data_IF_641793062588
#
_entry.id   IF_641793062588
#
_cell.length_a   1.000
_cell.length_b   1.000
_cell.length_c   1.000
_cell.angle_alpha   90.00
_cell.angle_beta   90.00
_cell.angle_gamma   90.00
#
_symmetry.space_group_name_H-M   'P 1'
#
loop_
_entity.id
_entity.type
_entity.pdbx_description
1 polymer ?
#
# COMPACT_ATOMS: atom_id res chain seq x y z
N UNK A 1 -29.53 2.24 -6.00
CA UNK A 1 -28.16 2.57 -6.35
C UNK A 1 -28.22 4.45 -6.35
N UNK A 2 -26.94 4.46 -5.09
CA UNK A 2 -26.80 5.84 -4.67
C UNK A 2 -25.65 6.18 -5.55
N UNK A 3 -26.05 7.75 -6.44
CA UNK A 3 -25.29 8.50 -7.45
C UNK A 3 -24.43 8.86 -6.39
N UNK A 4 -23.23 8.68 -6.82
CA UNK A 4 -22.12 9.01 -6.25
C UNK A 4 -21.88 10.45 -7.21
N UNK A 5 -21.62 12.29 -5.81
CA UNK A 5 -21.18 13.15 -6.39
C UNK A 5 -19.63 13.14 -7.21
N UNK A 6 -19.31 14.18 -7.71
CA UNK A 6 -18.09 14.55 -8.20
C UNK A 6 -17.05 14.35 -6.95
N UNK A 7 -17.29 14.97 -6.21
CA UNK A 7 -16.68 15.20 -5.00
C UNK A 7 -16.34 13.93 -4.59
N UNK A 8 -17.00 12.61 -3.82
CA UNK A 8 -16.85 11.67 -3.78
C UNK A 8 -16.33 10.54 -4.87
N UNK A 9 -16.36 10.89 -6.15
CA UNK A 9 -15.61 10.26 -6.86
C UNK A 9 -14.17 10.75 -7.00
N UNK A 10 -14.07 11.78 -6.37
CA UNK A 10 -12.13 12.22 -6.61
C UNK A 10 -12.15 11.89 -5.53
N UNK A 11 -13.00 11.53 -4.19
CA UNK A 11 -12.51 10.97 -2.42
C UNK A 11 -11.79 9.74 -2.95
N UNK A 12 -12.56 8.80 -3.38
CA UNK A 12 -12.18 7.50 -3.95
C UNK A 12 -11.72 7.38 -5.00
N UNK A 13 -11.49 8.04 -5.96
CA UNK A 13 -10.30 7.72 -7.10
C UNK A 13 -8.95 7.59 -6.16
N UNK A 14 -9.25 6.34 -6.00
CA UNK A 14 -7.95 5.85 -5.67
C UNK A 14 -6.97 5.81 -6.85
N UNK A 15 -5.88 6.57 -6.38
CA UNK A 15 -4.71 6.23 -7.70
C UNK A 15 -3.96 4.87 -7.29
N UNK A 16 -4.39 4.10 -7.65
CA UNK A 16 -4.10 2.77 -7.29
C UNK A 16 -3.33 2.23 -8.57
N UNK A 17 -2.13 2.64 -9.08
CA UNK A 17 -1.60 2.75 -10.13
C UNK A 17 -0.19 1.92 -9.15
N UNK A 18 0.17 2.67 -8.13
CA UNK A 18 1.45 2.62 -7.23
C UNK A 18 1.15 1.71 -6.53
N UNK A 19 -0.22 1.48 -5.85
CA UNK A 19 -0.11 0.76 -4.85
C UNK A 19 -0.25 -0.57 -5.47
N UNK A 20 -0.64 -0.68 -6.65
CA UNK A 20 -1.15 -1.94 -7.31
C UNK A 20 0.08 -2.19 -7.95
N UNK A 21 1.71 -1.67 -8.29
CA UNK A 21 3.08 -2.13 -8.41
C UNK A 21 3.45 -2.42 -7.68
N UNK A 22 3.67 -1.84 -6.22
CA UNK A 22 3.78 -2.69 -4.73
C UNK A 22 3.42 -4.02 -4.44
N UNK A 23 2.16 -4.09 -4.25
CA UNK A 23 1.15 -5.38 -4.41
C UNK A 23 1.56 -6.72 -5.55
N UNK A 24 1.69 -5.81 -6.83
CA UNK A 24 2.04 -7.16 -7.65
C UNK A 24 3.58 -7.57 -7.49
N UNK A 25 4.52 -6.85 -7.22
CA UNK A 25 5.86 -7.11 -6.50
C UNK A 25 5.80 -7.90 -5.35
N UNK A 26 5.01 -7.69 -4.19
CA UNK A 26 5.09 -8.33 -3.03
C UNK A 26 3.99 -10.06 -3.42
N UNK A 27 3.54 -10.22 -4.80
CA UNK A 27 2.67 -11.29 -4.88
C UNK A 27 4.48 -11.93 -5.91
N UNK A 28 4.31 -11.20 -6.74
CA UNK A 28 6.00 -12.22 -6.82
C UNK A 28 6.60 -12.71 -6.12
N UNK A 29 7.45 -11.88 -5.12
CA UNK A 29 8.51 -11.63 -4.14
C UNK A 29 7.97 -12.97 -2.86
N UNK A 30 6.35 -12.93 -2.69
CA UNK A 30 5.97 -13.77 -0.98
C UNK A 30 4.91 -14.75 -1.45
N UNK A 31 4.86 -15.86 -0.73
CA UNK A 31 3.63 -16.47 -0.42
C UNK A 31 2.47 -15.55 0.06
N UNK A 32 1.96 -15.13 -0.50
CA UNK A 32 0.57 -14.36 -0.53
C UNK A 32 -0.53 -14.75 0.38
N UNK A 33 -0.58 -15.67 0.89
CA UNK A 33 -1.41 -16.18 1.77
C UNK A 33 -0.74 -16.62 3.07
N UNK A 34 0.34 -16.13 3.22
CA UNK A 34 1.16 -16.25 4.34
C UNK A 34 1.17 -14.77 4.92
N UNK A 35 0.86 -14.09 4.42
CA UNK A 35 1.30 -12.57 4.74
C UNK A 35 -0.42 -11.31 4.62
N UNK A 36 -0.29 -10.88 5.88
CA UNK A 36 -1.43 -9.61 5.33
C UNK A 36 -0.86 -8.72 5.25
N UNK A 37 -1.95 -8.13 4.46
CA UNK A 37 -1.21 -6.47 3.14
C UNK A 37 -2.55 -5.58 3.75
N UNK A 38 -1.96 -4.51 4.08
CA UNK A 38 -2.52 -3.12 4.36
C UNK A 38 -2.58 -1.78 3.94
N UNK A 39 -3.15 -1.42 3.34
CA UNK A 39 -2.97 -0.12 2.32
C UNK A 39 -2.81 0.92 3.28
N UNK A 40 -1.63 1.33 3.34
CA UNK A 40 -1.26 2.77 4.57
C UNK A 40 -2.08 4.41 3.62
N UNK A 41 -0.85 4.22 2.65
CA UNK A 41 -1.30 5.40 1.60
C UNK A 41 -0.92 5.15 0.34
N UNK A 42 -1.34 6.34 -0.72
CA UNK A 42 -1.14 6.20 -2.34
C UNK A 42 0.05 5.21 -2.42
N UNK A 43 1.48 5.36 -1.71
CA UNK A 43 2.43 4.57 -2.47
C UNK A 43 2.93 3.74 -1.30
N UNK A 44 2.34 3.62 -0.27
CA UNK A 44 3.06 2.23 0.26
C UNK A 44 2.07 1.66 1.27
N UNK A 45 2.59 0.22 0.99
CA UNK A 45 1.69 -1.14 1.82
C UNK A 45 2.60 -1.45 2.55
N UNK A 46 1.86 -1.61 3.88
CA UNK A 46 2.25 -2.50 5.00
C UNK A 46 1.76 -3.93 4.66
N UNK A 47 3.12 -5.01 5.31
CA UNK A 47 2.95 -6.23 5.02
C UNK A 47 3.01 -6.89 6.71
N UNK A 48 2.15 -7.86 7.05
CA UNK A 48 2.19 -8.56 8.48
C UNK A 48 2.25 -9.93 8.03
N UNK A 49 3.83 -10.64 8.61
CA UNK A 49 3.71 -11.99 8.03
C UNK A 49 3.19 -12.65 9.44
N UNK A 50 2.97 -13.99 9.74
CA UNK A 50 3.19 -15.39 10.14
C UNK A 50 3.61 -14.96 11.31
N UNK A 51 4.81 -14.40 12.05
CA UNK A 51 5.70 -14.18 12.86
C UNK A 51 5.49 -12.96 13.61
N UNK A 52 4.32 -11.96 13.15
CA UNK A 52 3.86 -10.76 13.56
C UNK A 52 5.01 -9.61 12.74
N UNK A 53 6.20 -10.33 12.57
CA UNK A 53 7.05 -8.87 11.85
C UNK A 53 6.59 -8.33 10.62
N UNK A 54 6.39 -6.94 10.40
CA UNK A 54 6.29 -5.55 9.89
C UNK A 54 6.96 -5.25 8.99
N UNK A 55 6.60 -5.42 7.65
CA UNK A 55 7.39 -4.41 7.03
C UNK A 55 6.69 -3.44 6.08
N UNK A 56 7.05 -2.41 5.62
CA UNK A 56 6.75 -1.29 4.47
C UNK A 56 7.17 -1.19 3.12
N UNK A 57 6.34 -1.70 2.64
CA UNK A 57 7.21 -1.28 1.27
C UNK A 57 6.19 -0.23 0.51
N UNK A 58 7.51 0.83 -0.18
CA UNK A 58 6.73 1.66 -1.35
C UNK A 58 7.42 2.19 -2.46
N UNK A 59 6.48 2.15 -3.36
CA UNK A 59 6.92 2.13 -4.88
C UNK A 59 7.64 3.98 -5.16
N UNK A 60 8.55 3.71 -5.31
CA UNK A 60 9.22 5.16 -5.98
C UNK A 60 8.88 5.24 -7.08
N UNK A 61 8.12 6.25 -7.80
CA UNK A 61 7.94 6.88 -9.06
C UNK A 61 9.56 7.12 -10.22
N UNK A 62 10.55 7.40 -9.18
CA UNK A 62 11.45 8.29 -9.49
C UNK A 62 12.22 6.89 -10.25
N UNK A 63 12.72 5.69 -9.03
CA UNK A 63 13.48 5.41 -9.63
C UNK A 63 12.71 3.69 -10.22
N UNK A 64 11.49 3.83 -10.59
CA UNK A 64 10.63 2.77 -10.86
C UNK A 64 10.37 1.55 -10.20
N UNK A 65 10.98 1.42 -9.26
CA UNK A 65 10.92 0.20 -8.46
C UNK A 65 9.91 0.52 -7.08
N UNK A 66 10.34 -1.00 -6.30
CA UNK A 66 9.86 -1.00 -5.11
C UNK A 66 10.59 -1.18 -3.85
N UNK A 67 10.89 -0.30 -2.84
CA UNK A 67 11.71 0.10 -2.07
C UNK A 67 11.40 -0.36 -0.93
N UNK A 68 12.04 -1.12 0.39
CA UNK A 68 11.36 -1.33 1.69
C UNK A 68 12.06 -0.45 2.88
N UNK A 69 11.14 -0.22 3.68
CA UNK A 69 11.44 0.80 4.83
C UNK A 69 11.92 0.09 6.38
N UNK A 70 12.37 -0.05 6.65
CA UNK A 70 12.55 -0.49 8.21
C UNK A 70 11.73 0.36 9.16
N UNK A 71 12.11 1.50 8.87
CA UNK A 71 12.18 2.64 9.93
C UNK A 71 10.82 3.28 9.49
N UNK A 72 9.46 2.80 9.12
CA UNK A 72 8.32 3.48 8.82
C UNK A 72 7.56 4.27 10.05
N UNK A 73 7.41 5.75 10.15
CA UNK A 73 7.41 6.88 10.89
C UNK A 73 5.48 6.71 11.07
N UNK A 74 5.48 6.14 12.42
CA UNK A 74 3.82 5.15 12.41
C UNK A 74 2.81 6.26 12.92
N UNK A 75 3.56 7.21 13.45
CA UNK A 75 2.55 9.11 12.95
C UNK A 75 1.53 9.10 12.01
N UNK A 76 2.13 8.61 10.83
CA UNK A 76 1.45 8.57 9.51
C UNK A 76 0.14 7.69 9.15
N UNK A 77 0.03 6.96 10.15
CA UNK A 77 -1.31 5.56 9.93
C UNK A 77 -2.79 6.42 10.22
N UNK A 78 -2.43 7.21 11.26
CA UNK A 78 -3.68 8.13 11.74
C UNK A 78 -4.03 9.53 10.97
N UNK A 79 -3.56 9.79 10.04
CA UNK A 79 -4.11 11.05 9.38
C UNK A 79 -5.68 10.82 8.23
N UNK A 80 -6.01 9.76 8.45
CA UNK A 80 -7.29 9.21 7.80
C UNK A 80 -8.37 9.26 8.37
#
# INVERSE_FOLDING_TARGET
MKLLNKNNIIKNQVNTIEQYKVLNYLKDTFNTDAIAIYLIDRYTIKVIDTNNDIGYFKYNSKTKNVDFIDNYNKSKETER
#
